data_IF_980398047390
#
_entry.id   IF_980398047390
#
_cell.length_a   1.000
_cell.length_b   1.000
_cell.length_c   1.000
_cell.angle_alpha   90.00
_cell.angle_beta   90.00
_cell.angle_gamma   90.00
#
_symmetry.space_group_name_H-M   'P 1'
#
loop_
_entity.id
_entity.type
_entity.pdbx_description
1 polymer ?
#
# COMPACT_ATOMS: atom_id res chain seq x y z
N UNK A 1 -15.30 22.40 24.49
CA UNK A 1 -15.04 22.08 25.17
C UNK A 1 -13.54 21.33 24.04
N UNK A 2 -12.26 21.19 24.40
CA UNK A 2 -11.36 21.34 23.11
C UNK A 2 -10.38 20.08 23.17
N UNK A 3 -10.62 18.91 24.33
CA UNK A 3 -9.48 18.01 24.50
C UNK A 3 -10.03 16.69 23.70
N UNK A 4 -10.84 16.69 23.16
CA UNK A 4 -11.41 15.60 22.34
C UNK A 4 -10.63 15.24 20.47
N UNK A 5 -10.08 16.82 20.07
CA UNK A 5 -9.17 17.03 18.93
C UNK A 5 -8.29 16.08 18.83
N UNK A 6 -7.19 16.21 19.69
CA UNK A 6 -6.00 15.92 20.18
C UNK A 6 -5.75 14.75 20.28
N UNK A 7 -6.30 13.88 20.97
CA UNK A 7 -6.38 12.40 20.75
C UNK A 7 -6.40 11.51 19.06
N UNK A 8 -7.58 12.08 18.92
CA UNK A 8 -8.00 11.58 17.20
C UNK A 8 -6.55 12.13 16.20
N UNK A 9 -5.79 13.33 16.24
CA UNK A 9 -4.95 13.35 15.88
C UNK A 9 -3.69 12.69 15.65
N UNK A 10 -3.51 12.18 17.16
CA UNK A 10 -2.36 11.11 17.71
C UNK A 10 -3.01 9.81 16.94
N UNK A 11 -3.95 9.23 16.75
CA UNK A 11 -4.31 8.14 16.33
C UNK A 11 -4.20 8.08 14.96
N UNK A 12 -4.55 9.31 14.43
CA UNK A 12 -4.23 9.31 13.01
C UNK A 12 -2.63 9.18 12.51
N UNK A 13 -2.11 9.67 13.27
CA UNK A 13 -0.04 9.92 13.06
C UNK A 13 0.19 8.59 13.05
N UNK A 14 -0.36 7.32 14.36
CA UNK A 14 0.19 6.71 14.43
C UNK A 14 0.16 6.00 13.39
N UNK A 15 -1.63 5.39 12.78
CA UNK A 15 -1.97 5.07 11.45
C UNK A 15 -1.14 5.49 10.16
N UNK A 16 -0.84 6.68 10.15
CA UNK A 16 -0.33 7.03 8.60
C UNK A 16 1.33 6.20 9.13
N UNK A 17 2.04 6.65 10.17
CA UNK A 17 3.10 5.55 10.04
C UNK A 17 3.15 4.72 9.95
N UNK A 18 2.12 3.84 10.46
CA UNK A 18 1.80 1.91 9.97
C UNK A 18 1.53 2.13 8.60
N UNK A 19 0.76 2.97 7.70
CA UNK A 19 0.65 2.80 6.45
C UNK A 19 2.05 3.28 5.77
N UNK A 20 2.60 3.81 6.37
CA UNK A 20 4.35 4.49 6.12
C UNK A 20 5.12 3.11 5.80
N UNK A 21 4.95 2.61 7.14
CA UNK A 21 5.88 1.75 7.67
C UNK A 21 5.72 0.15 6.37
N UNK A 22 4.17 0.04 6.41
CA UNK A 22 3.95 -0.90 5.33
C UNK A 22 4.54 -0.84 3.63
N UNK A 23 4.25 0.96 3.08
CA UNK A 23 4.81 0.79 2.13
C UNK A 23 6.10 1.14 1.61
N UNK A 24 6.69 0.96 2.72
CA UNK A 24 8.50 1.79 2.75
C UNK A 24 9.20 0.65 2.34
N UNK A 25 9.02 -0.39 1.90
CA UNK A 25 9.90 -1.77 1.11
C UNK A 25 10.06 -1.22 -0.27
N UNK A 26 10.87 -1.32 -1.52
CA UNK A 26 11.24 -1.21 -2.35
C UNK A 26 9.77 -1.84 -3.43
N UNK A 27 9.71 -3.14 -3.19
CA UNK A 27 8.75 -4.10 -4.14
C UNK A 27 7.40 -3.08 -4.31
N UNK A 28 6.83 -2.80 -2.57
CA UNK A 28 5.67 -1.92 -2.23
C UNK A 28 5.08 -0.48 -3.02
N UNK A 29 6.79 0.01 -3.08
CA UNK A 29 6.77 1.31 -3.93
C UNK A 29 6.10 1.49 -5.17
N UNK A 30 7.05 0.25 -5.90
CA UNK A 30 7.23 0.06 -7.34
C UNK A 30 5.41 -0.63 -7.81
N UNK A 31 4.77 -1.49 -6.83
CA UNK A 31 3.47 -2.25 -7.26
C UNK A 31 2.68 -0.51 -6.97
N UNK A 32 2.61 0.52 -6.64
CA UNK A 32 2.48 1.59 -6.12
C UNK A 32 2.37 2.30 -7.20
N UNK A 33 3.57 2.47 -7.67
CA UNK A 33 4.11 3.24 -8.51
C UNK A 33 3.36 2.52 -10.06
N UNK A 34 3.19 1.45 -10.39
CA UNK A 34 2.14 1.10 -11.70
C UNK A 34 0.66 1.17 -11.65
N UNK A 35 0.51 0.48 -10.11
CA UNK A 35 -1.03 0.78 -10.20
C UNK A 35 -1.43 2.23 -9.98
N UNK A 36 -1.01 3.25 -9.65
CA UNK A 36 -0.97 4.74 -9.94
C UNK A 36 -0.74 4.96 -11.46
N UNK A 37 0.32 4.78 -11.99
CA UNK A 37 0.17 4.48 -13.53
C UNK A 37 -0.30 3.92 -14.58
N UNK A 38 -1.28 3.29 -13.93
CA UNK A 38 -2.79 2.31 -14.53
C UNK A 38 -4.08 2.71 -14.02
N UNK A 39 -3.97 3.48 -13.18
CA UNK A 39 -5.01 4.22 -12.56
C UNK A 39 -5.67 5.01 -13.49
N UNK A 40 -7.32 4.93 -13.94
CA UNK A 40 -8.31 4.21 -13.08
C UNK A 40 -8.66 2.26 -13.58
N UNK A 41 -8.21 2.32 -14.57
CA UNK A 41 -8.26 0.96 -15.32
C UNK A 41 -7.80 -0.06 -14.34
N UNK A 42 -6.55 0.12 -13.55
CA UNK A 42 -6.10 -0.78 -12.67
C UNK A 42 -5.12 -1.82 -13.71
N UNK A 43 -4.62 -2.50 -12.92
CA UNK A 43 -3.33 -3.72 -13.45
C UNK A 43 -3.26 -5.06 -13.18
N UNK A 44 -3.09 -5.82 -14.03
CA UNK A 44 -3.49 -7.04 -13.60
C UNK A 44 -1.80 -7.71 -12.83
N UNK A 45 -2.28 -8.48 -12.04
CA UNK A 45 -1.23 -9.21 -11.05
C UNK A 45 0.43 -9.95 -11.89
N UNK A 46 -0.21 -10.31 -13.01
CA UNK A 46 0.42 -10.84 -14.46
C UNK A 46 1.17 -10.02 -15.05
N UNK A 47 0.70 -8.46 -14.87
CA UNK A 47 1.34 -7.92 -15.66
C UNK A 47 2.57 -6.51 -14.64
N UNK A 48 1.96 -6.80 -13.22
CA UNK A 48 2.74 -6.19 -12.00
C UNK A 48 3.92 -7.22 -12.02
N UNK A 49 3.70 -8.52 -12.03
CA UNK A 49 4.82 -9.51 -11.85
C UNK A 49 5.71 -9.39 -13.20
N UNK A 50 5.11 -9.05 -14.28
CA UNK A 50 6.49 -9.28 -15.15
C UNK A 50 7.35 -7.89 -15.19
N UNK A 51 6.38 -6.86 -14.44
CA UNK A 51 7.39 -5.53 -14.88
C UNK A 51 8.64 -5.43 -13.33
N UNK A 52 8.00 -6.25 -12.44
CA UNK A 52 8.76 -5.87 -11.40
C UNK A 52 10.49 -7.26 -10.98
N UNK A 53 9.42 -8.22 -11.57
CA UNK A 53 10.63 -9.28 -12.12
C UNK A 53 10.77 -10.43 -11.24
N UNK A 54 9.70 -10.36 -10.29
CA UNK A 54 9.48 -11.14 -8.62
C UNK A 54 8.35 -12.13 -8.70
N UNK A 55 8.71 -13.55 -8.22
CA UNK A 55 8.07 -14.64 -7.65
C UNK A 55 6.52 -14.10 -7.59
N UNK A 56 5.51 -14.50 -8.10
CA UNK A 56 4.34 -14.45 -7.49
C UNK A 56 4.06 -15.09 -5.99
N UNK A 57 4.71 -15.47 -5.18
CA UNK A 57 4.03 -16.20 -4.42
C UNK A 57 4.70 -14.39 -3.35
N UNK A 58 6.00 -14.37 -3.25
CA UNK A 58 6.57 -12.38 -2.79
C UNK A 58 5.92 -11.74 -3.22
N UNK A 59 4.92 -11.19 -4.53
CA UNK A 59 4.17 -10.42 -4.71
C UNK A 59 2.68 -10.37 -4.14
N UNK A 60 2.57 -11.88 -3.93
CA UNK A 60 1.17 -11.53 -3.37
C UNK A 60 1.20 -11.47 -1.91
N UNK A 61 2.00 -11.63 -1.33
CA UNK A 61 2.38 -11.47 0.19
C UNK A 61 2.99 -9.74 0.44
N UNK A 62 3.55 -8.97 -0.87
CA UNK A 62 3.37 -7.45 -0.52
C UNK A 62 2.20 -6.72 -1.05
N UNK A 63 1.30 -7.67 -1.22
CA UNK A 63 -0.37 -7.04 -2.04
C UNK A 63 -1.09 -7.56 -0.81
N UNK A 64 -1.17 -8.36 -0.20
CA UNK A 64 -2.10 -8.39 0.87
C UNK A 64 -1.63 -7.59 2.06
N UNK A 65 0.18 -7.49 2.29
CA UNK A 65 0.49 -6.40 2.95
C UNK A 65 -0.21 -4.65 3.32
N UNK A 66 -0.44 -4.28 1.45
CA UNK A 66 -0.68 -3.65 0.75
C UNK A 66 -2.53 -3.46 1.26
N UNK A 67 -3.04 -4.71 1.02
CA UNK A 67 -4.50 -4.41 0.82
C UNK A 67 -4.62 -4.30 2.53
N UNK A 68 -3.86 -5.10 3.66
CA UNK A 68 -4.28 -5.17 4.83
C UNK A 68 -4.34 -3.79 5.64
N UNK A 69 -3.89 -2.47 4.85
CA UNK A 69 -3.38 -1.48 5.58
C UNK A 69 -4.55 -0.47 4.56
N UNK A 70 -5.39 -0.99 3.95
CA UNK A 70 -6.39 -0.04 2.98
C UNK A 70 -5.75 0.51 2.14
N UNK A 71 -4.12 0.48 1.57
CA UNK A 71 -3.46 1.23 0.56
C UNK A 71 -4.07 0.66 -0.88
N UNK A 72 -4.35 -0.57 -1.47
CA UNK A 72 -4.72 -1.11 -2.48
C UNK A 72 -6.22 -1.96 -2.02
N UNK A 73 -6.89 -1.44 -3.18
CA UNK A 73 -8.02 -2.74 -3.92
C UNK A 73 -7.54 -3.89 -4.75
N UNK A 74 -7.96 -4.79 -4.17
CA UNK A 74 -7.83 -6.43 -5.28
C UNK A 74 -8.67 -6.58 -5.92
#
# INVERSE_FOLDING_TARGET
>A
MPAAQSKKSIEQIAKYADMFSAMGTEPRLRIMQLLLCAHPDGLVVGEIQEELDIPNSTLSHHLDKLKAEDLVHV
#
